data_IF_606034257048
#
_entry.id   IF_606034257048
#
_cell.length_a   1.000
_cell.length_b   1.000
_cell.length_c   1.000
_cell.angle_alpha   90.00
_cell.angle_beta   90.00
_cell.angle_gamma   90.00
#
_symmetry.space_group_name_H-M   'P 1'
#
loop_
_entity.id
_entity.type
_entity.pdbx_description
1 polymer ?
#
# COMPACT_ATOMS: atom_id res chain seq x y z
N UNK A 1 12.74 -8.99 -17.51
CA UNK A 1 11.49 -8.56 -18.11
C UNK A 1 10.26 -8.99 -17.84
N UNK A 2 9.20 -8.75 -17.07
CA UNK A 2 8.03 -9.21 -16.78
C UNK A 2 6.57 -8.51 -17.54
N UNK A 3 6.22 -9.14 -18.02
CA UNK A 3 4.92 -8.64 -19.08
C UNK A 3 3.71 -9.34 -18.23
N UNK A 4 2.45 -7.72 -18.51
CA UNK A 4 1.41 -8.75 -17.74
C UNK A 4 0.60 -8.20 -19.13
N UNK A 5 -0.95 -9.01 -19.06
CA UNK A 5 -1.91 -9.02 -20.49
C UNK A 5 -3.02 -8.84 -19.58
N UNK A 6 -3.95 -7.77 -20.16
CA UNK A 6 -5.17 -7.97 -19.61
C UNK A 6 -6.35 -8.14 -20.00
N UNK A 7 -6.96 -8.64 -20.08
CA UNK A 7 -8.22 -9.55 -21.46
C UNK A 7 -9.50 -8.93 -21.19
N UNK A 8 -9.97 -8.82 -21.68
CA UNK A 8 -11.56 -8.32 -21.58
C UNK A 8 -11.90 -6.69 -21.07
N UNK A 9 -10.78 -6.18 -21.15
CA UNK A 9 -11.14 -4.49 -21.27
C UNK A 9 -12.61 -4.28 -21.87
N UNK A 10 -13.02 -3.43 -21.24
CA UNK A 10 -14.51 -2.59 -21.92
C UNK A 10 -13.84 -1.59 -22.64
N UNK A 11 -14.25 -1.25 -23.76
CA UNK A 11 -13.87 -0.25 -24.80
C UNK A 11 -13.82 1.18 -23.99
N UNK A 12 -14.84 1.08 -23.80
CA UNK A 12 -15.19 2.47 -22.79
C UNK A 12 -14.31 2.68 -21.68
N UNK A 13 -13.79 2.00 -20.89
CA UNK A 13 -12.76 1.92 -19.95
C UNK A 13 -11.40 2.30 -20.67
N UNK A 14 -10.86 1.26 -22.13
CA UNK A 14 -9.49 1.96 -22.79
C UNK A 14 -9.83 2.85 -23.51
N UNK A 15 -10.40 3.79 -23.65
CA UNK A 15 -10.86 4.92 -24.19
C UNK A 15 -10.81 6.37 -23.44
N UNK A 16 -10.85 6.10 -22.08
CA UNK A 16 -10.93 6.96 -20.77
C UNK A 16 -9.29 6.65 -20.48
N UNK A 17 -8.52 5.39 -20.35
CA UNK A 17 -7.53 5.11 -20.11
C UNK A 17 -6.46 5.77 -21.42
N UNK A 18 -6.56 5.95 -22.50
CA UNK A 18 -5.68 6.02 -23.68
C UNK A 18 -5.99 8.18 -23.73
N UNK A 19 -7.29 8.57 -23.71
CA UNK A 19 -7.15 9.73 -23.23
C UNK A 19 -6.47 10.61 -21.99
N UNK A 20 -6.60 9.54 -21.14
CA UNK A 20 -5.54 10.35 -19.73
C UNK A 20 -4.13 9.94 -20.03
N UNK A 21 -4.03 8.99 -20.44
CA UNK A 21 -2.32 8.79 -21.28
C UNK A 21 -2.07 9.66 -22.14
N UNK A 22 -2.38 10.37 -22.82
CA UNK A 22 -2.24 11.43 -23.74
C UNK A 22 -2.05 12.51 -23.07
N UNK A 23 -3.28 13.11 -21.80
CA UNK A 23 -3.09 14.12 -21.58
C UNK A 23 -1.68 13.74 -20.56
N UNK A 24 -1.26 12.90 -19.93
CA UNK A 24 -0.04 12.72 -18.99
C UNK A 24 1.22 12.46 -19.86
N UNK A 25 1.26 12.74 -21.29
CA UNK A 25 2.36 12.16 -21.87
C UNK A 25 3.33 11.02 -21.82
N UNK A 26 2.56 10.12 -21.98
CA UNK A 26 2.78 8.94 -21.58
C UNK A 26 2.19 7.82 -22.75
N UNK A 27 3.06 6.95 -23.08
CA UNK A 27 2.24 5.40 -23.91
C UNK A 27 1.13 4.98 -22.74
N UNK A 28 0.21 4.34 -23.19
CA UNK A 28 -0.61 3.64 -22.66
C UNK A 28 -0.10 2.52 -21.60
N UNK A 29 0.55 2.01 -22.06
CA UNK A 29 1.58 1.07 -21.49
C UNK A 29 1.88 1.79 -19.47
N UNK A 30 2.83 2.56 -20.50
CA UNK A 30 3.53 3.15 -18.83
C UNK A 30 2.39 3.75 -17.67
N UNK A 31 1.31 4.41 -18.65
CA UNK A 31 0.28 4.64 -18.21
C UNK A 31 -0.72 4.05 -16.87
N UNK A 32 -0.69 2.64 -17.34
CA UNK A 32 -1.48 1.70 -16.89
C UNK A 32 -0.23 0.89 -16.07
N UNK A 33 0.92 0.78 -16.05
CA UNK A 33 1.94 0.57 -15.38
C UNK A 33 2.18 1.37 -13.77
N UNK A 34 1.77 2.58 -14.07
CA UNK A 34 1.76 3.21 -13.28
C UNK A 34 0.42 3.57 -11.86
N UNK A 35 -0.48 3.29 -12.96
CA UNK A 35 -1.79 2.99 -12.01
C UNK A 35 -1.47 1.93 -11.00
N UNK A 36 -0.94 0.80 -11.85
CA UNK A 36 -0.86 -0.83 -11.35
C UNK A 36 0.28 -0.68 -9.82
N UNK A 37 1.09 -0.02 -10.42
CA UNK A 37 2.19 0.16 -9.13
C UNK A 37 1.46 0.94 -7.93
N UNK A 38 0.84 2.55 -8.42
CA UNK A 38 0.43 3.61 -7.38
C UNK A 38 -1.07 2.37 -6.45
N UNK A 39 -1.72 1.33 -7.11
CA UNK A 39 -2.12 0.64 -6.76
C UNK A 39 -1.85 -0.55 -5.47
N UNK A 40 -0.88 -1.11 -6.30
CA UNK A 40 -0.41 -1.79 -5.06
C UNK A 40 0.79 -1.12 -4.31
N UNK A 41 1.48 -0.31 -3.84
CA UNK A 41 1.90 0.42 -3.24
C UNK A 41 1.16 1.42 -1.77
N UNK A 42 0.01 1.86 -2.38
CA UNK A 42 -1.08 2.36 -1.54
C UNK A 42 -2.05 1.22 -0.45
N UNK A 43 -1.66 0.47 0.83
CA UNK A 43 -1.97 -0.40 1.42
C UNK A 43 -3.74 0.40 1.22
N UNK A 44 -4.78 -0.70 1.10
CA UNK A 44 -5.89 -0.99 1.65
C UNK A 44 -5.81 -0.82 2.66
N UNK A 45 -7.67 -0.27 3.74
CA UNK A 45 -7.64 0.28 5.01
C UNK A 45 -7.98 -1.08 5.41
N UNK A 46 -8.25 -2.31 4.29
CA UNK A 46 -8.62 -3.60 5.43
C UNK A 46 -6.88 -4.63 5.74
N UNK A 47 -5.90 -4.02 4.86
CA UNK A 47 -4.49 -4.57 5.03
C UNK A 47 -3.94 -3.49 6.09
N UNK A 48 -3.89 -2.53 6.20
CA UNK A 48 -3.51 -1.20 7.20
C UNK A 48 -4.21 -2.08 8.65
N UNK A 49 -5.43 -2.10 8.45
CA UNK A 49 -6.21 -3.05 9.80
C UNK A 49 -6.06 -4.12 10.49
N UNK A 50 -5.68 -5.17 9.29
CA UNK A 50 -4.98 -6.32 9.95
C UNK A 50 -3.46 -6.46 10.14
N UNK A 51 -2.71 -5.15 9.41
CA UNK A 51 -1.43 -4.89 9.98
C UNK A 51 -1.50 -4.61 11.93
N UNK A 52 -2.61 -3.21 11.76
CA UNK A 52 -2.78 -2.89 13.18
C UNK A 52 -2.88 -3.30 14.11
N UNK A 53 -3.79 -4.63 14.00
CA UNK A 53 -4.03 -5.80 14.99
C UNK A 53 -2.96 -6.84 15.32
N UNK A 54 -2.32 -6.87 14.19
CA UNK A 54 -1.36 -8.28 14.00
C UNK A 54 0.28 -7.21 15.14
N UNK A 55 0.19 -5.69 14.95
CA UNK A 55 0.81 -4.93 15.96
C UNK A 55 0.49 -4.93 17.35
N UNK A 56 -1.02 -4.70 17.53
CA UNK A 56 -1.04 -4.48 18.48
C UNK A 56 -1.41 -5.95 19.42
N UNK A 57 -1.24 -6.95 18.59
CA UNK A 57 -1.10 -8.23 18.91
C UNK A 57 0.29 -8.35 19.75
N UNK A 58 1.04 -7.67 19.96
CA UNK A 58 2.32 -7.78 20.75
C UNK A 58 1.74 -7.64 22.30
N UNK A 59 1.32 -9.09 22.71
CA UNK A 59 1.44 -9.09 24.18
C UNK A 59 2.47 -8.38 25.06
N UNK A 60 1.80 -7.08 25.46
CA UNK A 60 2.44 -6.54 26.44
C UNK A 60 2.31 -7.23 27.69
N UNK A 61 3.55 -7.31 28.34
CA UNK A 61 3.21 -8.54 29.81
C UNK A 61 3.26 -6.85 30.79
N UNK A 62 2.69 -7.22 32.10
CA UNK A 62 2.96 -5.80 33.24
C UNK A 62 4.84 -5.82 33.44
N UNK A 63 5.30 -6.95 33.35
CA UNK A 63 6.75 -7.17 33.70
C UNK A 63 7.14 -5.68 32.59
N UNK A 64 6.70 -5.73 31.45
CA UNK A 64 7.51 -5.28 30.08
C UNK A 64 7.12 -3.67 30.10
N UNK A 65 5.89 -3.34 30.89
CA UNK A 65 5.64 -1.88 31.37
C UNK A 65 6.60 -2.16 32.55
N UNK A 66 6.35 -2.45 33.59
CA UNK A 66 7.33 -2.45 34.65
C UNK A 66 8.61 -1.86 34.52
N UNK A 67 9.55 -2.36 33.54
CA UNK A 67 10.69 -2.59 33.28
C UNK A 67 11.18 -0.94 32.50
N UNK A 68 9.79 -0.65 31.38
CA UNK A 68 10.44 0.43 31.24
C UNK A 68 10.01 1.51 31.82
N UNK A 69 9.32 1.84 32.90
CA UNK A 69 9.37 2.64 33.95
C UNK A 69 10.54 2.59 34.84
N UNK A 70 10.82 1.92 35.03
CA UNK A 70 12.28 1.82 35.69
C UNK A 70 13.41 2.04 34.53
N UNK A 71 13.55 2.06 33.78
CA UNK A 71 14.81 2.82 32.73
C UNK A 71 14.39 4.05 32.18
N UNK A 72 13.11 4.28 32.58
CA UNK A 72 12.91 5.94 32.26
C UNK A 72 13.57 6.33 34.23
N UNK A 73 13.36 6.05 34.79
CA UNK A 73 13.88 6.69 36.21
C UNK A 73 15.54 6.58 36.33
N UNK A 74 16.13 5.46 35.82
CA UNK A 74 17.18 5.20 35.72
C UNK A 74 18.27 6.63 34.86
N UNK A 75 17.25 7.08 33.83
CA UNK A 75 17.90 7.67 33.42
C UNK A 75 17.93 9.13 33.89
N UNK A 76 17.16 9.32 34.93
CA UNK A 76 16.82 10.54 35.64
C UNK A 76 18.03 11.25 36.80
#
# INVERSE_FOLDING_TARGET
>A
MTALTIRDVPESALAILKARATEAGKSLQAYTLDLLVGAATTPTLAEVSARAEAEASTTLTVTDVRAAIDDARAAR
#
